data_IF_924419889942
#
_entry.id   IF_924419889942
#
_cell.length_a   1.000
_cell.length_b   1.000
_cell.length_c   1.000
_cell.angle_alpha   90.00
_cell.angle_beta   90.00
_cell.angle_gamma   90.00
#
_symmetry.space_group_name_H-M   'P 1'
#
loop_
_entity.id
_entity.type
_entity.pdbx_description
1 polymer ?
#
# COMPACT_ATOMS: atom_id res chain seq x y z
N UNK A 1 -41.84 0.68 50.78
CA UNK A 1 -43.60 0.58 50.47
C UNK A 1 -43.20 0.40 48.68
N UNK A 2 -43.15 -0.51 48.14
CA UNK A 2 -43.29 -0.88 47.16
C UNK A 2 -44.81 -0.22 46.27
N UNK A 3 -44.66 0.22 45.39
CA UNK A 3 -46.65 0.81 44.76
C UNK A 3 -46.24 -0.10 43.53
N UNK A 4 -47.57 -1.18 43.43
CA UNK A 4 -47.70 -2.24 42.62
C UNK A 4 -48.66 -1.35 41.94
N UNK A 5 -48.82 -1.52 40.24
CA UNK A 5 -50.32 -1.21 39.81
C UNK A 5 -49.23 -1.61 38.20
N UNK A 6 -50.25 -2.09 37.16
CA UNK A 6 -50.19 -3.20 36.10
C UNK A 6 -50.25 -3.28 35.13
N UNK A 7 -50.07 -4.33 34.57
CA UNK A 7 -50.46 -5.11 33.04
C UNK A 7 -51.69 -4.56 32.28
N UNK A 8 -51.47 -4.72 31.07
CA UNK A 8 -52.68 -3.99 30.13
C UNK A 8 -52.57 -5.17 28.79
N UNK A 9 -53.36 -5.89 28.83
CA UNK A 9 -53.59 -6.76 28.00
C UNK A 9 -54.80 -6.03 26.63
N UNK A 10 -54.32 -5.88 25.23
CA UNK A 10 -55.85 -5.91 24.73
C UNK A 10 -55.70 -5.99 23.05
N UNK A 11 -55.30 -7.43 22.71
CA UNK A 11 -56.24 -7.75 21.43
C UNK A 11 -55.71 -7.64 20.36
N UNK A 12 -55.78 -8.20 18.91
CA UNK A 12 -57.10 -9.16 18.58
C UNK A 12 -56.43 -10.20 17.43
N UNK A 13 -57.41 -11.39 17.58
CA UNK A 13 -57.15 -12.16 16.88
C UNK A 13 -58.02 -12.41 15.30
N UNK A 14 -57.49 -13.00 14.34
CA UNK A 14 -58.42 -12.87 13.10
C UNK A 14 -58.12 -14.22 12.44
N UNK A 15 -58.45 -15.60 12.67
CA UNK A 15 -58.40 -16.52 11.45
C UNK A 15 -59.50 -17.00 10.84
N UNK A 16 -59.39 -17.06 9.21
CA UNK A 16 -60.35 -18.13 8.99
C UNK A 16 -59.84 -18.61 7.42
N UNK A 17 -59.83 -19.97 7.19
CA UNK A 17 -59.62 -20.93 6.38
C UNK A 17 -60.84 -21.19 5.18
N UNK A 18 -60.13 -21.17 3.52
CA UNK A 18 -60.62 -22.26 2.66
C UNK A 18 -61.53 -22.76 2.16
N UNK A 19 -61.47 -23.31 1.12
CA UNK A 19 -60.92 -23.59 -0.28
C UNK A 19 -62.12 -23.74 -1.40
N UNK A 20 -61.06 -24.37 -2.42
CA UNK A 20 -62.03 -24.54 -3.92
C UNK A 20 -61.00 -25.14 -4.78
N UNK A 21 -61.35 -25.94 -5.74
CA UNK A 21 -60.41 -26.25 -7.09
C UNK A 21 -60.90 -26.54 -8.03
N UNK A 22 -60.41 -26.10 -9.11
CA UNK A 22 -61.04 -26.70 -10.75
C UNK A 22 -60.54 -25.74 -12.01
N UNK A 23 -59.56 -26.38 -12.49
CA UNK A 23 -59.06 -26.42 -13.99
C UNK A 23 -58.01 -25.68 -14.62
N UNK A 24 -57.42 -26.41 -15.34
CA UNK A 24 -55.99 -26.02 -16.48
C UNK A 24 -56.60 -25.88 -18.24
N UNK A 25 -55.85 -25.01 -18.85
CA UNK A 25 -55.22 -25.68 -19.70
C UNK A 25 -54.16 -24.40 -20.04
N UNK A 26 -53.10 -25.11 -21.12
CA UNK A 26 -52.56 -24.81 -21.80
C UNK A 26 -51.06 -23.21 -21.89
N UNK A 27 -49.98 -23.85 -21.58
CA UNK A 27 -48.75 -22.85 -21.57
C UNK A 27 -48.60 -22.73 -23.35
N UNK A 28 -48.30 -21.34 -23.64
CA UNK A 28 -47.34 -21.76 -25.14
C UNK A 28 -46.52 -20.54 -24.71
N UNK A 29 -45.18 -20.84 -24.92
CA UNK A 29 -43.84 -20.49 -26.29
C UNK A 29 -42.86 -18.97 -25.18
N UNK A 30 -41.99 -19.95 -24.91
CA UNK A 30 -40.72 -19.49 -24.91
C UNK A 30 -40.73 -17.50 -25.71
N UNK A 31 -40.60 -16.58 -24.79
CA UNK A 31 -39.43 -15.78 -25.12
C UNK A 31 -38.44 -15.50 -24.34
N UNK A 32 -37.66 -16.11 -25.95
CA UNK A 32 -35.91 -16.05 -25.37
C UNK A 32 -34.98 -14.63 -24.57
N UNK A 33 -35.47 -14.38 -23.35
CA UNK A 33 -34.86 -13.19 -23.05
C UNK A 33 -33.17 -13.44 -23.53
N UNK A 34 -32.76 -11.92 -23.78
CA UNK A 34 -31.41 -11.65 -24.59
C UNK A 34 -30.57 -12.42 -22.91
N UNK A 35 -29.61 -13.24 -23.54
CA UNK A 35 -29.09 -13.33 -22.36
C UNK A 35 -27.89 -12.31 -21.50
N UNK A 36 -27.37 -12.08 -20.31
CA UNK A 36 -27.00 -11.14 -19.52
C UNK A 36 -26.07 -11.33 -20.00
N UNK A 37 -25.10 -10.13 -20.74
CA UNK A 37 -23.52 -10.17 -20.97
C UNK A 37 -22.95 -10.81 -19.93
N UNK A 38 -22.07 -12.04 -20.54
CA UNK A 38 -21.15 -12.87 -20.08
C UNK A 38 -20.46 -12.06 -18.80
N UNK A 39 -20.78 -12.30 -17.38
CA UNK A 39 -20.54 -12.19 -16.10
C UNK A 39 -18.58 -12.39 -16.56
N UNK A 40 -18.36 -11.43 -16.44
CA UNK A 40 -16.62 -11.29 -15.95
C UNK A 40 -17.46 -12.43 -14.68
N UNK A 41 -15.56 -13.39 -14.72
CA UNK A 41 -15.51 -14.23 -13.53
C UNK A 41 -15.60 -14.26 -12.58
N UNK A 42 -15.98 -14.54 -11.46
CA UNK A 42 -16.74 -13.82 -10.09
C UNK A 42 -15.45 -14.50 -9.32
N UNK A 43 -14.39 -13.42 -9.35
CA UNK A 43 -13.52 -13.15 -8.16
C UNK A 43 -14.11 -13.80 -6.80
N UNK A 44 -13.60 -15.38 -6.31
CA UNK A 44 -14.20 -15.31 -4.92
C UNK A 44 -14.36 -14.68 -3.65
N UNK A 45 -15.01 -14.65 -3.17
CA UNK A 45 -15.56 -13.43 -2.27
C UNK A 45 -14.33 -13.36 -1.38
N UNK A 46 -13.56 -14.61 -1.19
CA UNK A 46 -12.90 -14.72 0.30
C UNK A 46 -11.19 -14.06 0.06
N UNK A 47 -11.25 -13.70 -1.31
CA UNK A 47 -9.50 -13.63 -1.86
C UNK A 47 -9.45 -11.99 -1.71
N UNK A 48 -9.92 -10.97 -1.55
CA UNK A 48 -10.19 -9.35 -1.92
C UNK A 48 -10.25 -9.29 -0.23
N UNK A 49 -9.51 -8.92 0.18
CA UNK A 49 -9.74 -7.78 1.45
C UNK A 49 -10.07 -6.71 1.57
N UNK A 50 -11.05 -6.88 2.40
CA UNK A 50 -11.98 -5.41 1.81
C UNK A 50 -11.69 -4.38 2.14
N UNK A 51 -10.74 -3.97 2.64
CA UNK A 51 -9.67 -3.02 3.03
C UNK A 51 -9.05 -2.39 1.48
N UNK A 52 -8.79 -3.66 0.54
CA UNK A 52 -8.25 -3.18 -0.79
C UNK A 52 -9.18 -2.44 -1.82
N UNK A 53 -10.58 -3.35 -1.67
CA UNK A 53 -11.93 -3.03 -2.24
C UNK A 53 -11.98 -1.36 -2.28
N UNK A 54 -11.97 -0.92 -0.55
CA UNK A 54 -12.27 0.48 -0.57
C UNK A 54 -11.76 1.35 -0.52
N UNK A 55 -10.04 0.89 -0.84
CA UNK A 55 -8.98 1.91 -0.46
C UNK A 55 -9.02 2.05 -2.30
N UNK A 56 -8.89 0.93 -3.20
CA UNK A 56 -8.22 0.96 -4.31
C UNK A 56 -9.68 1.02 -5.65
N UNK A 57 -10.14 2.28 -6.03
CA UNK A 57 -11.28 2.47 -7.22
C UNK A 57 -10.68 1.75 -8.57
N UNK A 58 -9.53 1.63 -8.75
CA UNK A 58 -9.07 1.06 -10.10
C UNK A 58 -7.54 0.68 -10.33
N UNK A 59 -7.21 0.34 -11.09
CA UNK A 59 -5.20 -0.24 -11.51
C UNK A 59 -4.81 0.56 -11.57
N UNK A 60 -5.38 2.21 -11.89
CA UNK A 60 -4.37 3.24 -12.33
C UNK A 60 -4.86 4.61 -10.99
N UNK A 61 -5.19 3.85 -10.50
CA UNK A 61 -5.32 4.71 -8.49
C UNK A 61 -4.08 4.16 -7.91
N UNK A 62 -3.20 5.14 -8.19
CA UNK A 62 -1.44 5.46 -7.95
C UNK A 62 -2.11 5.27 -5.95
N UNK A 63 -2.85 6.52 -5.76
CA UNK A 63 -3.04 7.10 -4.36
C UNK A 63 -3.96 5.69 -3.44
N UNK A 64 -4.76 5.08 -4.48
CA UNK A 64 -5.28 3.72 -3.74
C UNK A 64 -4.40 2.64 -3.37
N UNK A 65 -3.78 2.14 -4.49
CA UNK A 65 -2.62 1.15 -4.55
C UNK A 65 -1.65 1.44 -3.40
N UNK A 66 -0.93 2.58 -3.26
CA UNK A 66 -0.08 3.21 -2.42
C UNK A 66 -0.43 3.37 -0.88
N UNK A 67 -2.01 3.90 -0.80
CA UNK A 67 -2.19 3.37 0.36
C UNK A 67 -2.66 2.64 1.06
N UNK A 68 -3.00 1.25 -0.42
CA UNK A 68 -3.04 -0.01 0.46
C UNK A 68 -1.78 -0.41 1.09
N UNK A 69 -0.60 -0.30 0.44
CA UNK A 69 0.85 -0.61 1.05
C UNK A 69 0.93 -0.30 2.13
N UNK A 70 0.71 0.90 2.48
CA UNK A 70 0.54 1.99 3.76
C UNK A 70 -0.34 0.86 4.97
N UNK A 71 -1.34 0.54 4.79
CA UNK A 71 -2.19 -0.66 5.39
C UNK A 71 -1.51 -1.83 5.45
N UNK A 72 -0.85 -2.49 4.91
CA UNK A 72 -0.70 -3.67 4.62
C UNK A 72 1.52 -3.37 5.62
N UNK A 73 1.80 -2.35 5.69
CA UNK A 73 2.99 -2.17 6.57
C UNK A 73 1.68 -1.84 8.28
N UNK A 74 1.00 -1.30 8.40
CA UNK A 74 0.68 -0.93 9.51
C UNK A 74 0.01 -2.20 10.36
N UNK A 75 -0.54 -3.11 9.47
CA UNK A 75 -1.08 -4.64 9.89
C UNK A 75 0.19 -5.14 10.49
N UNK A 76 1.39 -5.23 9.57
CA UNK A 76 2.54 -6.26 10.26
C UNK A 76 2.97 -5.05 11.58
N UNK A 77 2.91 -4.03 11.63
CA UNK A 77 3.43 -3.10 12.95
C UNK A 77 2.33 -3.71 14.33
N UNK A 78 0.90 -3.89 13.34
CA UNK A 78 0.22 -4.24 14.79
C UNK A 78 0.26 -5.66 15.15
N UNK A 79 0.59 -7.14 14.15
CA UNK A 79 1.45 -8.17 14.59
C UNK A 79 2.01 -7.92 15.09
N UNK A 80 3.09 -7.67 15.00
CA UNK A 80 4.25 -7.76 15.86
C UNK A 80 4.04 -7.07 16.81
N UNK A 81 3.46 -6.24 17.45
CA UNK A 81 3.43 -5.26 18.74
C UNK A 81 2.60 -6.30 19.64
N UNK A 82 1.29 -6.86 18.73
CA UNK A 82 0.61 -7.78 19.43
C UNK A 82 1.18 -9.00 20.29
N UNK A 83 1.75 -9.79 19.27
CA UNK A 83 2.74 -11.17 20.05
C UNK A 83 3.51 -10.00 20.35
N UNK A 84 4.13 -9.46 20.51
CA UNK A 84 5.33 -9.00 21.90
C UNK A 84 4.24 -8.11 23.27
N UNK A 85 3.26 -8.37 23.24
CA UNK A 85 2.31 -8.21 24.15
C UNK A 85 1.63 -9.19 25.17
N UNK A 86 1.31 -10.05 24.10
CA UNK A 86 0.51 -10.99 24.86
C UNK A 86 1.29 -12.28 24.43
N UNK A 87 2.47 -12.37 24.02
CA UNK A 87 3.22 -13.74 24.09
C UNK A 87 2.49 -14.66 22.76
N UNK A 88 1.83 -14.32 21.81
CA UNK A 88 0.79 -15.80 20.88
C UNK A 88 0.62 -14.45 19.80
N UNK A 89 0.43 -15.24 18.47
CA UNK A 89 -0.50 -14.52 17.82
C UNK A 89 -2.02 -14.47 17.82
N UNK A 90 -2.38 -13.04 17.27
CA UNK A 90 -3.68 -12.54 17.35
C UNK A 90 -4.95 -14.16 16.75
N UNK A 91 -5.80 -14.02 17.27
CA UNK A 91 -6.87 -14.80 17.03
C UNK A 91 -7.89 -14.35 15.47
N UNK A 92 -8.74 -15.55 15.17
CA UNK A 92 -9.42 -14.69 14.19
C UNK A 92 -10.41 -13.37 14.60
N UNK A 93 -10.78 -13.60 15.40
CA UNK A 93 -11.77 -12.24 16.17
C UNK A 93 -11.00 -11.54 16.55
N UNK A 94 -9.93 -11.15 17.07
CA UNK A 94 -8.87 -10.19 17.27
C UNK A 94 -8.28 -9.59 15.40
N UNK A 95 -8.40 -10.21 14.83
CA UNK A 95 -7.36 -9.63 13.43
C UNK A 95 -8.85 -9.13 12.91
N UNK A 96 -10.32 -9.58 13.10
CA UNK A 96 -11.55 -8.94 12.48
C UNK A 96 -11.51 -7.70 13.04
N UNK A 97 -11.44 -7.67 14.32
CA UNK A 97 -12.03 -6.56 15.25
C UNK A 97 -10.65 -5.36 14.98
N UNK A 98 -9.43 -5.91 14.18
CA UNK A 98 -8.56 -4.84 13.83
C UNK A 98 -9.04 -3.90 12.44
N UNK A 99 -9.43 -5.19 11.65
CA UNK A 99 -9.80 -4.87 10.15
C UNK A 99 -11.01 -3.83 10.17
N UNK A 100 -12.32 -4.24 10.88
CA UNK A 100 -13.18 -3.29 11.45
C UNK A 100 -12.97 -1.98 12.15
N UNK A 101 -11.67 -1.87 12.56
CA UNK A 101 -11.48 -0.39 12.90
C UNK A 101 -10.33 0.08 11.34
N UNK A 102 -9.87 -0.36 10.56
CA UNK A 102 -9.05 -0.64 9.72
C UNK A 102 -9.76 0.41 8.90
N UNK A 103 -11.10 -0.08 8.82
CA UNK A 103 -12.06 0.04 7.52
C UNK A 103 -12.96 1.22 7.65
N UNK A 104 -13.00 1.81 8.84
CA UNK A 104 -13.32 3.65 8.90
C UNK A 104 -12.68 4.41 8.22
N UNK A 105 -14.00 5.33 7.72
CA UNK A 105 -13.77 5.95 6.64
C UNK A 105 -12.77 7.10 7.03
N UNK A 106 -12.18 7.45 8.63
CA UNK A 106 -10.99 8.34 8.60
C UNK A 106 -9.90 7.73 8.70
N UNK A 107 -9.52 6.26 8.88
CA UNK A 107 -8.35 5.27 8.35
C UNK A 107 -8.13 5.24 7.08
N UNK A 108 -9.27 5.12 6.32
CA UNK A 108 -9.28 4.90 4.89
C UNK A 108 -8.28 6.18 3.92
N UNK A 109 -9.24 7.43 4.21
CA UNK A 109 -8.62 9.00 4.40
C UNK A 109 -7.06 9.45 4.28
N UNK A 110 -6.71 8.82 5.96
CA UNK A 110 -5.99 8.93 5.99
C UNK A 110 -4.52 8.44 5.75
N UNK A 111 -4.83 6.67 5.24
CA UNK A 111 -3.94 6.29 3.54
C UNK A 111 -3.70 7.21 3.19
N UNK A 112 -5.36 7.45 2.58
CA UNK A 112 -5.07 8.00 0.66
C UNK A 112 -4.14 9.58 1.17
N UNK A 113 -4.47 10.30 1.90
CA UNK A 113 -3.66 11.26 2.22
C UNK A 113 -2.16 11.09 2.49
N UNK A 114 -1.68 10.14 3.16
CA UNK A 114 -0.36 9.97 3.17
C UNK A 114 0.10 9.28 1.75
N UNK A 115 -0.55 8.60 1.17
CA UNK A 115 0.13 8.19 -0.16
C UNK A 115 0.01 8.99 -1.44
N UNK A 116 -1.10 9.99 -0.92
CA UNK A 116 -0.91 11.44 -2.21
C UNK A 116 -0.09 12.22 -1.80
N UNK A 117 0.25 12.09 -0.73
CA UNK A 117 1.30 13.34 -0.29
C UNK A 117 3.04 12.65 -0.34
N UNK A 118 2.82 11.05 -0.28
CA UNK A 118 4.28 10.51 -0.72
C UNK A 118 4.40 10.77 -2.10
N UNK A 119 3.22 10.54 -2.97
CA UNK A 119 3.56 10.77 -4.11
C UNK A 119 4.10 11.91 -4.89
N UNK A 120 3.60 13.17 -4.20
CA UNK A 120 3.56 14.44 -4.40
C UNK A 120 5.55 14.97 -4.23
N UNK A 121 5.66 14.17 -2.87
CA UNK A 121 6.78 14.67 -2.70
C UNK A 121 8.03 13.75 -3.88
N UNK A 122 7.96 12.45 -4.22
CA UNK A 122 8.57 11.94 -4.82
C UNK A 122 8.37 12.66 -6.41
N UNK A 123 7.56 13.01 -6.87
CA UNK A 123 7.32 14.16 -8.29
C UNK A 123 8.60 15.17 -8.07
N UNK A 124 7.97 15.70 -7.09
CA UNK A 124 8.80 17.12 -6.99
C UNK A 124 10.21 16.70 -6.79
N UNK A 125 10.93 15.51 -6.42
CA UNK A 125 12.45 15.30 -6.74
C UNK A 125 12.52 15.13 -7.72
N UNK A 126 11.44 14.39 -8.38
CA UNK A 126 11.77 13.90 -9.74
C UNK A 126 12.17 15.07 -11.00
N UNK A 127 10.86 16.03 -10.59
CA UNK A 127 11.58 17.52 -11.13
C UNK A 127 12.49 18.46 -11.23
N UNK A 128 13.15 18.32 -10.02
CA UNK A 128 13.88 19.09 -9.83
C UNK A 128 15.26 18.39 -10.13
N UNK A 129 15.07 16.73 -10.17
CA UNK A 129 16.57 16.23 -10.82
C UNK A 129 17.04 16.28 -12.06
N UNK A 130 15.62 16.29 -12.82
CA UNK A 130 15.51 16.47 -14.17
C UNK A 130 16.15 17.59 -14.64
N UNK A 131 15.62 19.07 -13.90
CA UNK A 131 16.20 20.49 -13.98
C UNK A 131 17.42 20.40 -13.72
N UNK A 132 17.73 19.61 -12.73
CA UNK A 132 19.45 19.90 -12.63
C UNK A 132 20.21 19.49 -13.67
N UNK A 133 19.48 18.27 -14.12
CA UNK A 133 20.44 17.53 -15.28
C UNK A 133 20.20 18.23 -16.41
N UNK A 134 19.19 19.06 -16.70
CA UNK A 134 19.09 19.86 -18.03
C UNK A 134 20.00 21.28 -17.82
N UNK A 135 19.91 21.28 -16.58
CA UNK A 135 21.11 22.86 -16.21
C UNK A 135 22.12 22.74 -16.59
N UNK A 136 22.99 21.29 -15.77
CA UNK A 136 24.16 20.74 -16.35
C UNK A 136 24.71 20.25 -17.53
N UNK A 137 23.28 19.90 -18.38
CA UNK A 137 24.00 19.69 -19.49
C UNK A 137 23.91 21.28 -20.62
N UNK A 138 23.49 22.20 -20.29
CA UNK A 138 23.51 23.66 -20.37
C UNK A 138 24.69 24.36 -20.51
N UNK A 139 25.06 24.19 -19.03
CA UNK A 139 26.28 24.87 -19.33
C UNK A 139 27.95 23.85 -19.40
N UNK A 140 27.57 22.44 -19.38
CA UNK A 140 28.69 21.68 -20.25
C UNK A 140 29.66 22.59 -21.20
N UNK A 141 29.52 23.01 -22.27
CA UNK A 141 30.24 23.69 -23.38
C UNK A 141 30.88 25.25 -22.87
N UNK A 142 30.19 25.78 -21.81
CA UNK A 142 30.45 27.03 -21.10
C UNK A 142 31.46 26.40 -20.56
N UNK A 143 31.49 25.53 -19.66
CA UNK A 143 32.54 25.21 -18.82
C UNK A 143 34.09 24.46 -20.06
N UNK A 144 33.90 23.85 -20.66
CA UNK A 144 34.97 23.54 -21.73
C UNK A 144 35.51 24.81 -22.21
N UNK A 145 35.25 25.50 -22.68
CA UNK A 145 35.32 26.86 -23.21
C UNK A 145 36.29 27.55 -21.88
N UNK A 146 35.60 27.77 -20.91
CA UNK A 146 36.08 28.37 -19.98
C UNK A 146 37.47 27.48 -19.32
N UNK A 147 37.89 26.37 -19.24
CA UNK A 147 38.85 25.71 -19.10
C UNK A 147 39.68 25.66 -19.89
N UNK A 148 39.16 25.68 -21.04
CA UNK A 148 40.65 25.71 -22.83
C UNK A 148 41.24 27.15 -22.40
N UNK A 149 40.24 28.18 -21.53
CA UNK A 149 40.80 29.64 -21.61
C UNK A 149 41.69 30.04 -20.21
N UNK A 150 41.41 29.42 -19.39
CA UNK A 150 42.28 28.95 -18.13
C UNK A 150 43.55 28.36 -18.73
N UNK A 151 43.67 27.33 -19.02
CA UNK A 151 44.74 26.38 -19.45
C UNK A 151 45.83 27.45 -20.94
N UNK A 152 45.55 28.24 -21.15
CA UNK A 152 46.16 29.00 -22.09
C UNK A 152 46.83 29.81 -21.75
N UNK A 153 45.96 30.55 -20.20
CA UNK A 153 46.68 31.73 -19.30
C UNK A 153 47.61 30.77 -18.22
N UNK A 154 47.23 29.83 -17.76
CA UNK A 154 48.96 28.99 -16.92
C UNK A 154 49.56 28.49 -17.67
N UNK A 155 49.62 28.71 -18.83
CA UNK A 155 50.61 28.13 -19.99
C UNK A 155 51.86 29.27 -19.95
N UNK A 156 51.26 30.33 -19.52
CA UNK A 156 51.99 31.96 -19.80
C UNK A 156 52.75 31.96 -18.30
N UNK A 157 52.42 31.23 -17.34
CA UNK A 157 52.51 31.58 -15.92
C UNK A 157 54.11 30.92 -15.80
N UNK A 158 54.82 31.24 -15.00
CA UNK A 158 56.11 31.04 -15.10
C UNK A 158 56.19 29.55 -14.03
N UNK A 159 56.99 28.03 -14.08
CA UNK A 159 56.57 27.05 -13.73
C UNK A 159 56.87 27.04 -12.51
N UNK A 160 56.25 26.63 -11.18
CA UNK A 160 56.94 26.12 -9.83
C UNK A 160 57.10 24.97 -9.86
N UNK A 161 57.82 24.13 -9.36
CA UNK A 161 58.00 22.56 -9.03
C UNK A 161 56.98 21.72 -8.58
N UNK A 162 56.30 20.75 -9.16
CA UNK A 162 55.19 20.26 -8.70
C UNK A 162 55.08 19.01 -7.55
N UNK A 163 54.44 19.31 -6.54
CA UNK A 163 54.88 18.37 -5.12
C UNK A 163 53.99 16.83 -5.65
N UNK A 164 53.93 15.93 -4.91
CA UNK A 164 53.68 14.52 -5.01
C UNK A 164 52.35 14.20 -4.74
N UNK A 165 51.41 13.80 -5.22
CA UNK A 165 49.68 13.39 -5.20
C UNK A 165 49.96 12.13 -4.48
N UNK A 166 49.64 12.41 -2.49
CA UNK A 166 49.36 11.44 -1.97
C UNK A 166 47.69 10.35 -2.29
N UNK A 167 47.67 9.01 -2.31
CA UNK A 167 46.59 8.52 -2.80
C UNK A 167 46.63 7.85 -0.99
N UNK A 168 44.80 8.04 -1.17
CA UNK A 168 44.62 7.69 0.67
C UNK A 168 43.87 7.01 0.10
N UNK A 169 43.64 5.66 0.85
CA UNK A 169 43.45 4.20 0.94
C UNK A 169 41.66 4.08 1.44
N UNK A 170 41.60 4.91 2.27
CA UNK A 170 40.69 4.70 3.13
C UNK A 170 39.15 4.50 2.59
N UNK A 171 39.04 4.95 1.05
CA UNK A 171 37.67 4.98 1.05
C UNK A 171 36.95 3.33 0.55
N UNK A 172 37.96 2.38 0.47
CA UNK A 172 37.41 1.28 0.14
C UNK A 172 36.63 0.84 1.42
N UNK A 173 37.63 0.92 2.11
CA UNK A 173 37.34 -0.16 3.54
C UNK A 173 36.12 0.18 4.28
N UNK A 174 35.14 1.47 3.90
CA UNK A 174 33.84 2.20 4.90
C UNK A 174 33.15 1.35 4.02
N UNK A 175 33.23 1.43 2.27
CA UNK A 175 32.10 0.80 1.48
C UNK A 175 32.34 -0.79 1.80
N UNK A 176 33.28 -1.56 1.99
CA UNK A 176 33.14 -2.88 2.11
C UNK A 176 32.30 -3.45 3.94
N UNK A 177 32.34 -1.98 4.80
CA UNK A 177 31.73 -2.69 5.83
C UNK A 177 30.03 -2.18 6.20
N UNK A 178 29.82 -1.43 5.05
CA UNK A 178 28.34 -0.80 4.91
C UNK A 178 27.90 -1.76 4.05
N UNK A 179 28.22 -2.81 3.53
CA UNK A 179 28.06 -4.03 2.47
C UNK A 179 27.55 -5.41 3.40
N UNK A 180 28.57 -5.06 4.43
CA UNK A 180 28.73 -6.38 5.28
C UNK A 180 27.28 -5.98 6.09
N UNK A 181 26.81 -5.25 6.75
CA UNK A 181 26.09 -4.67 7.31
C UNK A 181 24.12 -4.91 7.20
N UNK A 182 24.76 -3.81 6.34
CA UNK A 182 23.34 -4.96 5.01
C UNK A 182 22.61 -5.97 4.86
N UNK A 183 23.90 -6.94 4.88
CA UNK A 183 23.91 -8.17 3.97
C UNK A 183 23.52 -9.55 5.50
N UNK A 184 24.12 -9.03 6.70
CA UNK A 184 23.76 -9.64 7.84
C UNK A 184 22.18 -8.64 8.31
N UNK A 185 21.90 -7.93 8.03
CA UNK A 185 20.45 -7.35 8.51
C UNK A 185 19.54 -8.40 7.70
N UNK A 186 19.33 -8.53 6.36
CA UNK A 186 18.99 -9.11 5.50
C UNK A 186 18.54 -10.37 5.77
N UNK A 187 19.71 -10.95 5.92
CA UNK A 187 19.84 -12.77 6.21
C UNK A 187 19.18 -13.06 7.65
N UNK A 188 19.17 -12.03 8.59
CA UNK A 188 18.19 -11.99 10.07
C UNK A 188 16.73 -12.29 9.63
N UNK A 189 16.54 -11.08 8.60
CA UNK A 189 14.84 -11.37 8.13
C UNK A 189 14.35 -12.21 7.66
N UNK A 190 15.30 -12.95 6.86
CA UNK A 190 14.36 -14.27 6.45
C UNK A 190 14.59 -15.68 6.67
N UNK A 191 15.37 -15.60 7.87
CA UNK A 191 15.05 -17.02 8.98
C UNK A 191 13.42 -17.22 9.34
N UNK A 192 13.32 -15.66 9.81
CA UNK A 192 11.80 -15.63 10.54
C UNK A 192 10.88 -15.64 9.46
N UNK A 193 10.86 -15.26 8.37
CA UNK A 193 9.75 -16.12 7.40
C UNK A 193 9.30 -17.07 6.91
N UNK A 194 10.06 -18.14 6.84
CA UNK A 194 10.17 -19.29 6.33
C UNK A 194 8.98 -20.04 7.58
N UNK A 195 9.33 -19.54 8.50
CA UNK A 195 8.12 -20.53 9.81
C UNK A 195 6.84 -20.04 9.72
N UNK A 196 6.50 -18.79 9.17
CA UNK A 196 4.76 -18.64 9.04
C UNK A 196 4.19 -18.61 7.75
N UNK A 197 4.72 -19.50 6.76
CA UNK A 197 3.98 -19.62 5.33
C UNK A 197 3.98 -21.51 4.94
N UNK A 198 4.94 -21.79 5.79
CA UNK A 198 4.98 -23.59 5.40
C UNK A 198 4.17 -23.90 6.18
N UNK A 199 3.28 -23.74 7.63
CA UNK A 199 2.97 -24.76 8.75
C UNK A 199 1.38 -24.93 8.11
N UNK A 200 1.34 -25.75 7.09
CA UNK A 200 -0.14 -26.53 7.25
C UNK A 200 -1.01 -26.71 5.81
#
# INVERSE_FOLDING_TARGET
MPDDQPERQEAAAGVATGPGIGDKPAVPASAERPAPPVAAPATRPWQRNPVFAELVQGEEDLAGLVGYALYKLNKRDWLASFFKTHGRDPTEDEVESYILGERTQRRLTTYRRLAEDMIGRKAAIAERNDAAASAAAATAPQRISAMKANSLRSSLAPEAPPAAPRRSTAATLIFWIAVLLVLAGAGYYYVNYSSLFLGR
#
